data_IF_619321753486
#
_entry.id   IF_619321753486
#
_cell.length_a   1.000
_cell.length_b   1.000
_cell.length_c   1.000
_cell.angle_alpha   90.00
_cell.angle_beta   90.00
_cell.angle_gamma   90.00
#
_symmetry.space_group_name_H-M   'P 1'
#
loop_
_entity.id
_entity.type
_entity.pdbx_description
1 polymer ?
#
# COMPACT_ATOMS: atom_id res chain seq x y z
N UNK A 1 20.04 60.70 -3.40
CA UNK A 1 20.24 59.29 -4.67
C UNK A 1 19.51 58.42 -4.88
N UNK A 2 18.42 58.01 -5.02
CA UNK A 2 17.79 56.83 -5.25
C UNK A 2 17.38 55.87 -4.36
N UNK A 3 16.66 55.40 -3.32
CA UNK A 3 16.40 54.05 -3.04
C UNK A 3 16.87 52.85 -3.84
N UNK A 4 17.61 51.64 -3.26
CA UNK A 4 17.26 50.64 -4.03
C UNK A 4 16.69 49.78 -2.63
N UNK A 5 15.35 49.15 -3.69
CA UNK A 5 14.34 48.55 -2.56
C UNK A 5 14.71 47.19 -2.61
N UNK A 6 14.47 46.73 -1.30
CA UNK A 6 15.17 45.18 -1.12
C UNK A 6 13.57 44.71 -1.04
N UNK A 7 13.16 44.05 -2.42
CA UNK A 7 11.79 43.02 -2.23
C UNK A 7 12.13 42.26 -1.89
N UNK A 8 11.55 41.91 -0.62
CA UNK A 8 10.80 40.59 0.09
C UNK A 8 9.59 40.43 -1.25
N UNK A 9 9.76 38.97 -1.57
CA UNK A 9 9.23 38.04 -1.47
C UNK A 9 9.49 36.69 -1.83
N UNK A 10 9.94 36.50 -0.31
CA UNK A 10 8.41 35.67 0.12
C UNK A 10 7.92 34.61 -0.68
N UNK A 11 7.86 33.72 -0.57
CA UNK A 11 6.94 32.65 -0.73
C UNK A 11 6.95 31.90 -1.67
N UNK A 12 6.75 31.16 -2.21
CA UNK A 12 5.94 29.92 -3.00
C UNK A 12 6.06 29.88 -4.30
N UNK A 13 7.02 28.71 -5.21
CA UNK A 13 6.84 28.20 -6.51
C UNK A 13 6.54 26.46 -5.99
N UNK A 14 6.60 26.24 -4.74
CA UNK A 14 6.74 24.91 -4.78
C UNK A 14 5.36 24.06 -5.01
N UNK A 15 4.48 24.52 -6.18
CA UNK A 15 3.39 23.74 -6.62
C UNK A 15 3.45 23.98 -8.09
N UNK A 16 4.28 23.45 -9.09
CA UNK A 16 4.15 22.42 -10.59
C UNK A 16 4.02 20.96 -9.68
N UNK A 17 2.44 20.74 -9.35
CA UNK A 17 2.28 19.51 -9.84
C UNK A 17 2.77 18.11 -10.03
N UNK A 18 3.63 17.51 -9.28
CA UNK A 18 3.82 16.07 -9.86
C UNK A 18 2.15 15.29 -9.95
N UNK A 19 1.25 15.74 -10.86
CA UNK A 19 0.22 14.64 -11.05
C UNK A 19 0.68 14.37 -12.35
N UNK A 20 1.92 13.14 -12.20
CA UNK A 20 2.63 11.89 -12.51
C UNK A 20 1.52 11.28 -11.60
N UNK A 21 0.83 10.06 -12.36
CA UNK A 21 0.71 9.11 -11.55
C UNK A 21 1.56 8.47 -11.53
N UNK A 22 2.24 7.76 -10.45
CA UNK A 22 3.80 6.77 -10.38
C UNK A 22 3.10 6.35 -11.47
N UNK A 23 4.49 6.31 -13.00
CA UNK A 23 4.41 5.50 -14.16
C UNK A 23 3.68 4.16 -13.11
N UNK A 24 2.65 3.82 -14.50
CA UNK A 24 2.17 2.28 -13.57
C UNK A 24 3.55 0.97 -12.85
N UNK A 25 3.66 2.04 -11.98
CA UNK A 25 4.40 0.62 -11.04
C UNK A 25 3.42 -0.31 -10.57
N UNK A 26 3.61 -1.95 -10.95
CA UNK A 26 2.25 -2.72 -10.93
C UNK A 26 2.17 -2.71 -9.58
N UNK A 27 0.85 -2.50 -9.12
CA UNK A 27 0.27 -2.68 -7.66
C UNK A 27 1.49 -3.29 -6.99
N UNK A 28 1.62 -3.58 -5.73
CA UNK A 28 2.10 -4.47 -4.94
C UNK A 28 1.23 -5.73 -4.32
N UNK A 29 -0.27 -5.73 -4.74
CA UNK A 29 -1.10 -6.68 -4.73
C UNK A 29 -1.21 -7.23 -6.14
N UNK A 30 -0.61 -6.41 -7.25
CA UNK A 30 -0.65 -7.37 -8.32
C UNK A 30 0.64 -8.29 -8.60
N UNK A 31 1.48 -7.54 -8.44
CA UNK A 31 3.12 -8.38 -7.41
C UNK A 31 2.94 -9.77 -7.20
N UNK A 32 1.99 -9.14 -6.08
CA UNK A 32 1.99 -10.45 -5.32
C UNK A 32 0.67 -11.55 -5.57
N UNK A 33 0.10 -11.03 -6.63
CA UNK A 33 -1.14 -12.32 -7.52
C UNK A 33 0.07 -13.06 -8.12
N UNK A 34 0.47 -12.35 -8.60
CA UNK A 34 1.69 -12.96 -10.00
C UNK A 34 2.43 -14.06 -9.07
N UNK A 35 3.22 -13.84 -7.92
CA UNK A 35 3.72 -13.75 -7.13
C UNK A 35 3.22 -15.41 -6.59
N UNK A 36 2.21 -15.41 -6.12
CA UNK A 36 0.99 -16.48 -5.37
C UNK A 36 1.01 -17.40 -6.80
N UNK A 37 0.08 -17.07 -7.64
CA UNK A 37 0.12 -18.08 -8.73
C UNK A 37 1.63 -19.00 -8.73
N UNK A 38 2.58 -18.03 -9.30
CA UNK A 38 3.94 -18.72 -9.24
C UNK A 38 4.30 -19.63 -8.52
N UNK A 39 3.68 -19.66 -7.18
CA UNK A 39 3.74 -20.87 -5.91
C UNK A 39 5.27 -19.94 -5.14
N UNK A 40 5.46 -18.84 -5.27
CA UNK A 40 6.59 -17.91 -4.63
C UNK A 40 5.80 -17.47 -3.00
N UNK A 41 5.27 -18.31 -2.41
CA UNK A 41 4.53 -17.37 -1.05
C UNK A 41 5.01 -16.71 -0.37
N UNK A 42 6.18 -16.68 -0.27
CA UNK A 42 7.51 -15.53 0.63
C UNK A 42 7.11 -14.26 -0.12
N UNK A 43 7.18 -14.30 -1.65
CA UNK A 43 7.18 -13.20 -2.41
C UNK A 43 6.02 -12.54 -1.89
N UNK A 44 4.96 -13.09 -2.21
CA UNK A 44 3.78 -12.69 -2.22
C UNK A 44 3.09 -12.28 -0.93
N UNK A 45 3.78 -13.02 0.36
CA UNK A 45 3.23 -12.41 1.24
C UNK A 45 4.22 -11.10 1.48
N UNK A 46 5.21 -10.72 0.99
CA UNK A 46 5.83 -9.80 1.20
C UNK A 46 5.41 -8.20 0.39
N UNK A 47 4.56 -8.56 -0.52
CA UNK A 47 4.09 -7.73 -1.46
C UNK A 47 2.79 -7.51 -1.42
N UNK A 48 1.84 -8.27 -0.58
CA UNK A 48 0.91 -8.29 -0.08
C UNK A 48 0.66 -7.20 1.61
N UNK A 49 1.90 -7.46 2.14
CA UNK A 49 2.13 -7.02 3.53
C UNK A 49 2.49 -5.26 2.96
N UNK A 50 3.45 -5.17 1.80
CA UNK A 50 3.85 -3.48 1.17
C UNK A 50 2.73 -3.21 0.52
N UNK A 51 1.32 -3.71 0.34
CA UNK A 51 0.05 -3.03 -0.35
C UNK A 51 -0.40 -2.41 1.02
N UNK A 52 -0.17 -3.42 2.09
CA UNK A 52 -1.03 -2.88 3.47
C UNK A 52 -0.49 -1.38 3.89
N UNK A 53 1.13 -1.88 3.72
CA UNK A 53 1.96 -0.88 4.11
C UNK A 53 1.99 0.84 3.60
N UNK A 54 1.47 0.79 2.34
CA UNK A 54 1.25 1.69 1.44
C UNK A 54 -0.05 2.37 1.59
N UNK A 55 -0.68 2.04 2.81
CA UNK A 55 -2.17 2.42 3.13
C UNK A 55 -3.16 1.90 2.33
N UNK A 56 -2.92 0.54 1.67
CA UNK A 56 -4.14 -0.10 1.47
C UNK A 56 -5.12 -1.52 2.54
N UNK A 57 -6.24 -0.39 2.87
CA UNK A 57 -6.59 -1.15 4.03
C UNK A 57 -7.92 -1.48 3.46
N UNK A 58 -8.03 -2.30 2.30
CA UNK A 58 -9.46 -2.97 2.20
C UNK A 58 -9.28 -4.70 2.47
N UNK A 59 -10.11 -4.70 3.12
CA UNK A 59 -10.40 -6.41 3.64
C UNK A 59 -10.22 -7.30 2.69
N UNK A 60 -9.64 -7.07 1.58
CA UNK A 60 -9.57 -7.96 0.18
C UNK A 60 -7.82 -8.49 0.51
N UNK A 61 -7.45 -7.16 1.04
CA UNK A 61 -5.84 -7.39 1.49
C UNK A 61 -5.19 -7.73 2.15
N UNK A 62 -5.83 -7.87 3.31
CA UNK A 62 -5.61 -8.71 4.73
C UNK A 62 -5.91 -10.28 4.26
N UNK A 63 -6.88 -10.60 3.33
CA UNK A 63 -7.34 -11.93 3.19
C UNK A 63 -6.24 -12.39 2.26
N UNK A 64 -5.92 -11.95 1.15
CA UNK A 64 -4.71 -12.60 0.57
C UNK A 64 -3.32 -12.41 1.49
N UNK A 65 -3.12 -11.64 2.72
CA UNK A 65 -1.78 -12.22 3.45
C UNK A 65 -2.20 -13.03 4.44
N UNK A 66 -3.43 -13.44 4.57
CA UNK A 66 -4.06 -14.65 5.44
C UNK A 66 -3.93 -15.55 4.72
N UNK A 67 -5.04 -15.97 3.87
CA UNK A 67 -4.06 -16.89 2.63
C UNK A 67 -3.13 -17.33 2.10
N UNK A 68 -2.16 -16.49 1.94
CA UNK A 68 -0.81 -16.70 1.93
C UNK A 68 -0.08 -17.47 2.78
N UNK A 69 -0.20 -16.80 4.32
CA UNK A 69 0.31 -17.70 5.57
C UNK A 69 -0.42 -18.75 5.95
N UNK A 70 -1.61 -19.28 5.13
CA UNK A 70 -2.41 -20.75 5.32
C UNK A 70 -1.53 -21.46 4.48
N UNK A 71 -0.99 -21.03 2.86
CA UNK A 71 -0.13 -21.70 2.11
C UNK A 71 0.76 -21.78 2.60
N UNK A 72 1.32 -21.37 3.12
CA UNK A 72 2.94 -21.25 4.05
C UNK A 72 3.05 -22.31 5.22
N UNK A 73 1.74 -23.07 5.83
CA UNK A 73 1.68 -23.43 6.96
C UNK A 73 1.30 -22.89 8.08
N UNK A 74 1.63 -21.28 8.17
CA UNK A 74 1.53 -20.86 9.22
C UNK A 74 0.46 -20.14 9.90
N UNK A 75 -0.21 -20.97 10.60
CA UNK A 75 -2.15 -20.90 10.98
C UNK A 75 -2.46 -19.99 11.96
N UNK A 76 -1.12 -20.02 12.84
CA UNK A 76 -1.98 -18.94 13.54
C UNK A 76 -1.43 -17.24 12.84
N UNK A 77 -0.81 -16.82 12.35
CA UNK A 77 -0.71 -15.87 11.49
C UNK A 77 -1.66 -15.29 10.42
N UNK A 78 -2.89 -16.98 9.89
CA UNK A 78 -3.24 -16.22 9.03
C UNK A 78 -4.26 -16.04 9.74
N UNK A 79 -4.81 -16.43 10.98
CA UNK A 79 -6.21 -16.46 11.91
C UNK A 79 -6.13 -14.98 12.48
N UNK A 80 -5.12 -14.69 12.42
CA UNK A 80 -4.95 -12.96 13.21
C UNK A 80 -5.33 -12.29 11.77
N UNK A 81 -4.82 -12.32 10.87
CA UNK A 81 -5.03 -11.69 9.34
C UNK A 81 -6.81 -11.82 8.78
N UNK A 82 -7.19 -13.05 9.18
CA UNK A 82 -8.76 -13.51 8.64
C UNK A 82 -9.48 -12.18 10.18
N UNK A 83 -9.55 -12.40 10.86
CA UNK A 83 -10.06 -11.83 11.96
C UNK A 83 -9.74 -9.90 11.47
N UNK A 84 -8.61 -9.28 11.34
CA UNK A 84 -8.59 -7.98 10.99
C UNK A 84 -9.64 -8.09 9.68
N UNK A 85 -9.46 -9.06 8.46
CA UNK A 85 -10.09 -8.79 7.21
C UNK A 85 -12.18 -8.60 7.69
N UNK A 86 -12.32 -9.12 8.39
CA UNK A 86 -13.88 -9.69 8.82
C UNK A 86 -14.21 -8.70 10.00
N UNK A 87 -13.49 -8.05 10.51
CA UNK A 87 -13.71 -6.51 11.50
C UNK A 87 -14.07 -5.40 10.85
N UNK A 88 -13.19 -5.33 9.34
CA UNK A 88 -13.23 -4.32 8.59
C UNK A 88 -14.61 -4.19 7.87
N UNK A 89 -14.74 -5.66 7.06
CA UNK A 89 -15.88 -5.88 6.49
C UNK A 89 -17.66 -5.96 7.08
N UNK A 90 -17.58 -6.07 8.13
CA UNK A 90 -18.83 -5.79 9.72
C UNK A 90 -18.96 -4.56 9.85
N UNK A 91 -17.85 -3.82 9.94
CA UNK A 91 -18.05 -2.25 10.18
C UNK A 91 -18.83 -1.52 9.03
N UNK A 92 -19.16 -1.60 7.99
CA UNK A 92 -19.81 -1.08 7.07
C UNK A 92 -21.48 -1.96 6.87
N UNK A 93 -21.83 -2.28 7.84
CA UNK A 93 -23.10 -2.96 8.10
C UNK A 93 -24.19 -2.15 8.80
#
# INVERSE_FOLDING_TARGET
>A
MRRRLIPTAAALAAVLAACSPPVAEQSAIVRGDVAYAGGNLEEALAEYRLALLQGNEDPEVYGRVAHTYAALSRVDEAADHYHEAAAQDSTWA
#
